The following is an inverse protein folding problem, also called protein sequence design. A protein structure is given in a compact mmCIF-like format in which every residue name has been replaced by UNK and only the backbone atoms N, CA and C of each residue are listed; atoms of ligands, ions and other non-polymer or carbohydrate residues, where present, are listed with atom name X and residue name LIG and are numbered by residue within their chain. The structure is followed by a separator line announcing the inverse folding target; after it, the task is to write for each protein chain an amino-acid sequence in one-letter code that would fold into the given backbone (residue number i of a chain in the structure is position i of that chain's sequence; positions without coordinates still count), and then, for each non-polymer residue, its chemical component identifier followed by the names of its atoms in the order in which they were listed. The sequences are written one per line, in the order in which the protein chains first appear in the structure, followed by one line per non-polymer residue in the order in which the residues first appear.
data_IF_227327631769
#
_entry.id   IF_227327631769
#
_cell.length_a   1.000
_cell.length_b   1.000
_cell.length_c   1.000
_cell.angle_alpha   90.00
_cell.angle_beta   90.00
_cell.angle_gamma   90.00
#
_symmetry.space_group_name_H-M   'P 1'
#
loop_
_entity.id
_entity.type
_entity.pdbx_description
1 polymer ?
#
# COMPACT_ATOMS: atom_id res chain seq x y z
N UNK A 1 8.33 -6.22 3.94
CA UNK A 1 8.08 -6.11 2.23
C UNK A 1 7.71 -4.73 2.36
N UNK A 2 8.33 -3.75 1.07
CA UNK A 2 8.01 -2.25 1.13
C UNK A 2 6.74 -2.10 0.01
N UNK A 3 5.73 -1.49 0.16
CA UNK A 3 4.66 -0.92 -0.81
C UNK A 3 5.12 -0.85 -2.09
N UNK A 4 6.03 -0.20 -2.68
CA UNK A 4 6.72 -0.36 -4.01
C UNK A 4 7.06 -1.96 -4.51
N UNK A 5 7.43 -2.37 -3.82
CA UNK A 5 7.08 -3.80 -3.88
C UNK A 5 6.01 -4.90 -4.12
N UNK A 6 5.27 -4.42 -3.46
CA UNK A 6 3.80 -4.98 -3.34
C UNK A 6 3.11 -4.32 -4.43
N UNK A 7 3.43 -3.39 -5.01
CA UNK A 7 2.71 -2.54 -5.98
C UNK A 7 2.87 -3.23 -7.34
N UNK A 8 4.80 -3.11 -7.52
CA UNK A 8 4.85 -3.57 -8.80
C UNK A 8 4.95 -5.18 -9.14
N UNK A 9 4.79 -6.09 -7.94
CA UNK A 9 4.18 -7.39 -7.78
C UNK A 9 2.76 -7.59 -8.33
N UNK A 10 1.81 -6.40 -7.58
CA UNK A 10 0.46 -7.07 -8.42
C UNK A 10 0.36 -6.30 -9.98
N UNK A 11 1.27 -5.81 -10.25
CA UNK A 11 0.89 -5.46 -12.10
C UNK A 11 0.97 -3.73 -11.89
N UNK A 12 1.63 -2.92 -10.75
CA UNK A 12 1.36 -2.00 -10.83
C UNK A 12 2.26 -1.44 -11.44
N UNK A 13 3.73 -2.14 -12.63
CA UNK A 13 4.28 -1.85 -12.97
C UNK A 13 3.44 -0.72 -14.52
N UNK A 14 2.72 -1.63 -14.85
CA UNK A 14 1.95 -0.67 -15.79
C UNK A 14 0.76 0.26 -15.88
N UNK A 15 0.44 0.77 -14.19
CA UNK A 15 -0.12 1.74 -13.97
C UNK A 15 1.53 3.12 -13.71
N UNK A 16 2.19 2.71 -13.03
CA UNK A 16 3.03 3.91 -13.69
C UNK A 16 3.56 4.30 -14.60
N UNK A 17 3.60 3.19 -15.83
CA UNK A 17 3.83 3.72 -17.18
C UNK A 17 2.68 4.30 -17.84
N UNK A 18 1.80 4.43 -17.32
CA UNK A 18 0.72 5.22 -17.51
C UNK A 18 0.63 6.16 -16.65
N UNK A 19 1.46 6.28 -15.74
CA UNK A 19 0.77 7.97 -14.86
C UNK A 19 2.13 8.11 -15.61
N UNK A 20 3.39 7.98 -16.15
CA UNK A 20 4.04 8.54 -16.59
C UNK A 20 3.78 9.51 -17.98
N UNK A 21 3.13 8.63 -18.57
CA UNK A 21 2.46 9.06 -19.98
C UNK A 21 1.09 10.37 -19.92
N UNK A 22 0.30 10.11 -18.82
CA UNK A 22 -0.49 11.04 -18.73
C UNK A 22 0.20 12.16 -18.14
N UNK A 23 1.25 12.07 -17.62
CA UNK A 23 1.93 13.62 -17.05
C UNK A 23 2.90 14.01 -17.61
N UNK A 24 3.17 13.46 -18.59
CA UNK A 24 4.06 13.84 -19.78
C UNK A 24 5.80 13.43 -18.99
N UNK A 25 5.95 12.31 -18.16
CA UNK A 25 6.92 12.67 -17.11
C UNK A 25 7.74 11.18 -17.63
N UNK A 26 9.05 11.26 -17.60
CA UNK A 26 9.72 10.08 -17.73
C UNK A 26 9.65 8.48 -17.20
N UNK A 27 9.72 7.67 -17.03
CA UNK A 27 8.91 6.29 -16.77
C UNK A 27 10.00 6.64 -15.21
N UNK A 28 11.29 6.97 -14.87
CA UNK A 28 12.22 7.06 -13.59
C UNK A 28 11.56 7.95 -13.10
N UNK A 29 10.90 9.04 -13.58
CA UNK A 29 10.17 10.36 -12.82
C UNK A 29 8.74 10.06 -12.20
N UNK A 30 8.27 8.98 -12.67
CA UNK A 30 7.05 8.36 -12.20
C UNK A 30 7.38 7.21 -10.99
N UNK A 31 8.05 6.59 -11.55
CA UNK A 31 8.47 5.63 -10.52
C UNK A 31 8.80 6.47 -9.18
N UNK A 32 10.00 7.78 -9.12
CA UNK A 32 10.22 8.20 -8.07
C UNK A 32 9.34 8.99 -7.81
N UNK A 33 8.13 9.46 -7.92
CA UNK A 33 6.95 9.77 -7.47
C UNK A 33 5.87 9.16 -6.58
N UNK A 34 5.83 7.80 -7.44
CA UNK A 34 5.54 7.00 -6.50
C UNK A 34 6.09 6.56 -5.14
N UNK A 35 7.41 6.20 -5.65
CA UNK A 35 8.18 5.63 -3.96
C UNK A 35 8.24 6.85 -3.11
N UNK A 36 8.25 8.62 -3.57
CA UNK A 36 8.59 9.58 -3.02
C UNK A 36 6.66 9.83 -2.23
N UNK A 37 5.51 9.14 -2.36
CA UNK A 37 4.45 9.25 -2.04
C UNK A 37 4.23 7.90 -0.84
N UNK A 38 4.74 6.98 -1.35
CA UNK A 38 4.34 5.42 -0.50
C UNK A 38 4.50 5.59 0.97
N UNK A 39 5.54 6.75 1.51
CA UNK A 39 6.07 6.42 3.42
C UNK A 39 4.76 7.15 3.97
N UNK A 40 4.01 8.21 2.86
CA UNK A 40 3.12 9.13 3.74
C UNK A 40 2.08 8.58 3.53
N UNK A 41 1.58 7.53 2.77
CA UNK A 41 1.06 6.94 2.50
C UNK A 41 0.47 5.65 3.66
N UNK A 42 1.63 5.26 3.36
CA UNK A 42 1.98 3.98 4.40
C UNK A 42 1.32 4.28 6.28
N UNK A 43 2.39 5.42 6.56
CA UNK A 43 1.54 6.02 7.74
C UNK A 43 0.54 6.52 7.77
N UNK A 44 -0.10 6.50 7.17
CA UNK A 44 -1.27 7.36 7.17
C UNK A 44 -2.19 5.57 7.16
N UNK A 45 -1.96 4.86 6.88
CA UNK A 45 -2.72 3.58 6.31
C UNK A 45 -2.43 3.14 7.64
N UNK A 46 -1.26 2.81 8.50
CA UNK A 46 -1.04 2.44 9.76
C UNK A 46 -1.49 2.79 10.84
N UNK A 47 -1.95 4.40 10.64
CA UNK A 47 -2.00 4.89 11.72
C UNK A 47 -3.66 4.84 11.35
N UNK A 48 -4.93 4.67 10.64
CA UNK A 48 -5.74 4.28 10.35
C UNK A 48 -6.71 2.93 10.82
N UNK A 49 -5.64 2.27 10.76
CA UNK A 49 -5.68 1.10 11.08
C UNK A 49 -5.84 0.50 12.81
N UNK A 50 -4.86 1.47 13.25
CA UNK A 50 -5.18 1.52 14.57
C UNK A 50 -6.14 2.58 15.22
N UNK A 51 -6.67 3.20 15.17
CA UNK A 51 -8.16 3.72 14.95
C UNK A 51 -9.17 2.98 15.56
N UNK A 52 -10.09 3.35 16.23
CA UNK A 52 -11.70 2.36 16.10
C UNK A 52 -11.50 2.15 15.22
N UNK A 53 -11.94 0.82 15.26
CA UNK A 53 -13.15 0.83 13.69
C UNK A 53 -12.32 0.80 12.20
N UNK A 54 -11.01 1.15 12.44
CA UNK A 54 -10.18 1.67 11.03
C UNK A 54 -10.10 0.50 10.63
N UNK A 55 -9.48 -0.68 11.24
CA UNK A 55 -9.64 -1.66 10.55
C UNK A 55 -10.90 -2.17 9.72
N UNK A 56 -11.68 -2.43 10.54
CA UNK A 56 -13.19 -2.67 9.94
C UNK A 56 -13.52 -1.81 8.62
N UNK A 57 -13.36 -0.14 8.81
CA UNK A 57 -13.63 0.19 7.41
C UNK A 57 -12.23 0.31 6.29
N UNK A 58 -11.52 -0.42 6.48
CA UNK A 58 -10.18 -0.86 5.98
C UNK A 58 -10.89 -2.24 5.52
N UNK A 59 -11.49 -3.60 6.04
CA UNK A 59 -11.48 -4.39 5.55
C UNK A 59 -13.14 -4.03 4.52
N UNK A 60 -13.99 -3.28 4.74
CA UNK A 60 -15.03 -2.80 3.72
C UNK A 60 -14.46 -2.50 2.70
N UNK A 61 -13.22 -1.62 2.35
CA UNK A 61 -13.31 -0.91 1.21
C UNK A 61 -12.17 -1.78 0.34
N UNK A 62 -11.48 -3.21 1.03
CA UNK A 62 -11.19 -4.18 0.03
C UNK A 62 -11.88 -5.27 -0.19
N UNK A 63 -13.05 -5.56 0.51
CA UNK A 63 -14.28 -6.01 0.01
C UNK A 63 -14.49 -5.61 -1.17
N UNK A 64 -15.17 -3.92 -0.89
CA UNK A 64 -16.48 -3.82 -1.66
C UNK A 64 -15.77 -3.03 -2.66
N UNK A 65 -14.99 -2.30 -2.99
CA UNK A 65 -14.43 -1.21 -3.82
C UNK A 65 -14.06 -0.88 -5.24
N UNK A 66 -13.83 -2.51 -5.39
CA UNK A 66 -13.59 -2.78 -7.06
C UNK A 66 -11.90 -2.01 -7.06
N UNK A 67 -10.97 -1.45 -6.42
CA UNK A 67 -10.18 -1.01 -7.20
C UNK A 67 -8.83 -1.72 -7.84
N UNK A 68 -9.21 -2.74 -7.69
CA UNK A 68 -8.11 -3.83 -8.99
C UNK A 68 -8.56 -3.74 -10.05
N UNK A 69 -9.55 -3.03 -10.55
CA UNK A 69 -10.12 -2.32 -11.77
C UNK A 69 -9.13 -1.55 -11.92
N UNK A 70 -8.22 -0.58 -11.39
CA UNK A 70 -7.30 0.25 -11.25
C UNK A 70 -5.96 -0.15 -11.92
N UNK A 71 -5.53 -1.31 -11.44
CA UNK A 71 -3.98 -2.28 -11.90
C UNK A 71 -4.49 -2.90 -13.07
N UNK A 72 -5.78 -3.59 -13.43
CA UNK A 72 -6.00 -4.37 -14.60
C UNK A 72 -5.90 -3.18 -15.82
N UNK A 73 -6.54 -2.48 -15.55
CA UNK A 73 -7.14 -1.11 -16.75
C UNK A 73 -5.66 0.12 -16.36
N UNK A 74 -4.90 0.40 -16.56
CA UNK A 74 -4.27 1.34 -16.26
C UNK A 74 -4.68 2.37 -16.59
N UNK A 75 -5.41 2.46 -18.20
CA UNK A 75 -6.21 3.77 -19.17
C UNK A 75 -7.06 4.39 -18.20
N UNK A 76 -7.87 3.72 -17.22
CA UNK A 76 -8.78 4.21 -16.24
C UNK A 76 -8.06 5.06 -15.33
N UNK A 77 -6.86 4.74 -14.96
CA UNK A 77 -6.17 5.94 -13.54
C UNK A 77 -6.63 7.57 -14.06
N UNK A 78 -6.55 8.23 -14.94
CA UNK A 78 -7.01 9.29 -15.21
C UNK A 78 -8.63 9.83 -15.05
N UNK A 79 -8.97 9.05 -14.65
CA UNK A 79 -10.71 8.69 -14.75
C UNK A 79 -11.28 10.00 -13.58
N UNK A 80 -12.22 10.53 -13.66
CA UNK A 80 -12.49 11.35 -12.56
C UNK A 80 -13.71 10.19 -11.37
N UNK A 81 -14.07 9.56 -11.91
CA UNK A 81 -13.78 8.25 -11.05
C UNK A 81 -12.74 7.88 -9.65
N UNK A 82 -11.49 7.60 -10.26
CA UNK A 82 -10.53 7.07 -9.89
C UNK A 82 -10.02 8.04 -9.03
N UNK A 83 -10.34 9.01 -9.88
CA UNK A 83 -9.61 10.35 -8.40
C UNK A 83 -10.62 10.59 -7.44
N UNK A 84 -12.22 10.49 -7.40
CA UNK A 84 -13.05 10.65 -6.54
C UNK A 84 -12.72 9.27 -5.58
N UNK A 85 -12.49 8.58 -6.02
CA UNK A 85 -12.03 6.99 -5.43
C UNK A 85 -11.16 7.48 -3.99
N UNK A 86 -9.54 7.56 -4.74
CA UNK A 86 -8.39 7.75 -4.36
C UNK A 86 -8.22 9.26 -3.50
N UNK A 87 -9.40 10.46 -3.50
CA UNK A 87 -9.36 11.16 -2.52
C UNK A 87 -10.40 10.66 -1.38
N UNK A 88 -11.31 9.66 -1.53
CA UNK A 88 -12.14 9.25 -0.33
C UNK A 88 -11.36 8.31 0.16
N UNK A 89 -9.92 7.79 -0.23
CA UNK A 89 -9.25 6.64 0.49
C UNK A 89 -7.86 7.96 1.46
N UNK A 90 -7.72 8.49 0.34
CA UNK A 90 -7.01 9.55 0.99
C UNK A 90 -7.39 10.62 2.38
N UNK A 91 -8.92 11.06 2.41
CA UNK A 91 -9.80 11.72 3.26
C UNK A 91 -9.89 10.41 4.92
N UNK A 92 -9.30 9.23 4.27
CA UNK A 92 -9.69 8.44 5.39
C UNK A 92 -8.41 7.61 6.23
N UNK A 93 -7.44 7.65 5.20
CA UNK A 93 -5.80 7.31 5.80
C UNK A 93 -4.83 8.70 6.40
N UNK A 94 -5.28 10.09 5.37
CA UNK A 94 -4.77 10.98 5.40
C UNK A 94 -5.76 12.09 6.55
N UNK A 95 -6.52 11.88 6.76
CA UNK A 95 -7.47 12.57 7.60
C UNK A 95 -7.80 14.19 7.19
N UNK A 96 -6.76 14.72 6.13
CA UNK A 96 -7.20 15.91 6.02
C UNK A 96 -6.37 16.17 4.20
N UNK A 97 -7.59 17.07 3.74
CA UNK A 97 -6.55 17.55 2.53
C UNK A 97 -5.20 18.73 2.27
N UNK A 98 -5.32 19.32 3.82
CA UNK A 98 -4.00 19.75 4.19
C UNK A 98 -2.92 18.72 4.09
N UNK A 99 -3.04 17.64 4.94
CA UNK A 99 -1.94 16.80 5.38
C UNK A 99 -1.58 15.78 3.73
N UNK A 100 -2.57 15.28 2.81
CA UNK A 100 -2.45 15.43 1.01
C UNK A 100 -1.62 16.26 0.48
N UNK A 101 -2.02 17.43 0.72
CA UNK A 101 -1.10 18.85 0.34
C UNK A 101 0.36 18.87 0.82
N UNK A 102 1.05 18.49 1.87
CA UNK A 102 1.60 18.56 2.60
C UNK A 102 2.45 17.53 2.09
N UNK A 103 1.71 16.11 1.99
CA UNK A 103 2.62 14.80 1.61
C UNK A 103 3.27 15.22 -0.13
N UNK A 104 1.90 15.78 -0.63
CA UNK A 104 2.82 16.30 -2.32
C UNK A 104 3.81 17.27 -2.43
N UNK A 105 3.95 18.49 -1.44
CA UNK A 105 4.72 19.21 -0.85
C UNK A 105 6.11 18.97 -0.78
N UNK A 106 6.21 17.77 0.19
CA UNK A 106 7.44 17.22 0.58
C UNK A 106 8.05 16.12 -0.46
N UNK A 107 6.79 15.46 -1.64
CA UNK A 107 7.59 14.73 -1.84
C UNK A 107 7.80 15.72 -3.70
N UNK A 108 7.88 16.63 -3.96
CA UNK A 108 8.31 17.57 -4.78
C UNK A 108 9.70 18.17 -4.50
N UNK A 109 10.38 18.53 -3.22
CA UNK A 109 11.40 18.63 -2.79
C UNK A 109 12.33 17.53 -3.04
N UNK A 110 12.01 16.20 -2.83
CA UNK A 110 12.82 15.42 -2.94
C UNK A 110 13.08 14.88 -4.56
N UNK A 111 11.74 14.83 -5.20
CA UNK A 111 12.01 14.35 -6.81
C UNK A 111 12.13 15.73 -7.86
N UNK A 112 12.31 17.00 -7.67
CA UNK A 112 12.05 17.87 -8.20
C UNK A 112 10.89 18.01 -9.47
N UNK A 113 9.48 17.27 -9.29
CA UNK A 113 8.35 17.24 -9.71
C UNK A 113 7.47 18.21 -9.19
N UNK A 114 7.02 18.96 -10.42
CA UNK A 114 6.04 20.02 -9.60
C UNK A 114 5.14 19.51 -8.88
N UNK A 115 4.85 20.29 -7.41
CA UNK A 115 3.88 20.13 -6.36
C UNK A 115 2.71 19.78 -7.04
N UNK A 116 2.18 20.31 -8.08
CA UNK A 116 0.84 20.55 -8.54
C UNK A 116 0.57 19.26 -9.43
N UNK A 117 1.39 18.72 -9.98
CA UNK A 117 1.49 17.41 -10.54
C UNK A 117 1.55 15.71 -9.41
N UNK A 118 2.18 16.25 -8.45
CA UNK A 118 2.01 15.22 -7.54
C UNK A 118 0.93 15.54 -6.50
N UNK A 119 0.05 16.63 -6.70
CA UNK A 119 -0.87 16.89 -6.02
C UNK A 119 -2.00 16.23 -6.58
N UNK A 120 -2.04 16.18 -8.20
CA UNK A 120 -2.77 15.35 -9.02
C UNK A 120 -2.43 14.00 -9.36
N UNK A 121 -1.53 13.16 -8.92
CA UNK A 121 -0.85 12.31 -9.04
C UNK A 121 -1.26 11.65 -7.56
N UNK A 122 -1.02 11.80 -6.43
CA UNK A 122 -1.11 11.44 -5.19
C UNK A 122 -2.61 10.62 -4.98
N UNK A 123 -3.70 11.30 -5.11
CA UNK A 123 -5.04 10.18 -5.42
C UNK A 123 -4.95 9.44 -6.32
N UNK A 124 -4.38 9.34 -7.32
CA UNK A 124 -4.29 7.93 -8.02
C UNK A 124 -3.15 6.85 -7.71
N UNK A 125 -2.26 7.42 -6.90
CA UNK A 125 -1.31 6.40 -6.03
C UNK A 125 -2.15 5.72 -4.86
N UNK A 126 -2.84 6.61 -4.17
CA UNK A 126 -3.59 6.03 -3.18
C UNK A 126 -4.98 5.13 -3.66
N UNK A 127 -5.61 5.39 -4.55
CA UNK A 127 -6.15 4.34 -5.42
C UNK A 127 -5.57 2.96 -6.14
N UNK A 128 -4.36 3.18 -7.09
CA UNK A 128 -3.29 1.89 -6.86
C UNK A 128 -2.95 1.65 -5.59
N UNK A 129 -2.72 1.85 -4.58
CA UNK A 129 -1.96 0.93 -3.52
C UNK A 129 -3.49 0.32 -3.21
N UNK A 130 -4.42 0.81 -2.69
CA UNK A 130 -5.87 -0.28 -2.25
C UNK A 130 -5.98 -0.54 -3.13
N UNK A 131 -6.08 -0.97 -4.64
CA UNK A 131 -6.53 -1.98 -5.81
C UNK A 131 -5.09 -3.03 -5.57
N UNK A 132 -3.61 -2.78 -4.83
CA UNK A 132 -2.52 -3.70 -4.97
C UNK A 132 -2.80 -4.41 -3.72
N UNK A 133 -3.46 -3.84 -2.71
CA UNK A 133 -3.74 -4.28 -1.33
C UNK A 133 -5.28 -5.05 -1.52
N UNK A 134 -6.11 -4.71 -1.83
CA UNK A 134 -7.24 -5.51 -2.50
C UNK A 134 -7.11 -6.58 -3.16
N UNK A 135 -6.31 -6.82 -4.06
CA UNK A 135 -5.79 -7.75 -4.67
C UNK A 135 -4.90 -8.83 -3.58
N UNK A 136 -4.20 -8.32 -2.85
CA UNK A 136 -2.89 -9.43 -1.99
C UNK A 136 -4.40 -9.98 -1.18
N UNK A 137 -5.29 -8.87 -0.66
CA UNK A 137 -5.87 -9.95 0.21
C UNK A 137 -6.95 -11.18 -0.28
N UNK A 138 -7.37 -10.72 -1.66
CA UNK A 138 -8.15 -11.53 -2.34
C UNK A 138 -7.38 -12.14 -3.21
N UNK A 139 -6.57 -12.59 -3.01
CA UNK A 139 -5.44 -13.50 -3.67
C UNK A 139 -6.01 -14.91 -3.25
N UNK A 140 -6.39 -16.02 -3.82
CA UNK A 140 -6.44 -17.30 -3.57
C UNK A 140 -5.13 -17.62 -2.85
N UNK A 141 -5.48 -18.19 -1.46
CA UNK A 141 -4.28 -18.72 -0.60
C UNK A 141 -3.06 -19.61 -1.63
N UNK A 142 -2.29 -19.23 -2.24
CA UNK A 142 -1.43 -19.96 -3.04
C UNK A 142 -1.31 -21.72 -2.82
N UNK A 143 -1.39 -23.01 -3.08
CA UNK A 143 -1.70 -24.10 -2.98
C UNK A 143 -0.02 -24.48 -2.10
N UNK A 144 -0.43 -24.67 -1.12
CA UNK A 144 0.68 -24.73 -0.01
C UNK A 144 1.93 -25.20 -0.62
N UNK A 145 3.03 -24.76 -0.41
CA UNK A 145 4.51 -24.97 -0.92
C UNK A 145 4.73 -25.85 0.37
N UNK A 146 5.16 -26.95 0.46
CA UNK A 146 5.04 -28.52 2.12
C UNK A 146 6.57 -28.00 3.02
N UNK A 147 7.25 -26.45 2.67
CA UNK A 147 8.09 -25.82 3.64
C UNK A 147 7.87 -24.26 3.83
N UNK A 148 7.34 -24.81 5.07
CA UNK A 148 6.74 -23.32 5.70
C UNK A 148 7.21 -22.37 5.35
N UNK A 149 6.43 -21.52 4.84
CA UNK A 149 6.03 -20.03 4.78
C UNK A 149 4.43 -19.77 4.80
N UNK A 150 3.90 -19.50 5.60
CA UNK A 150 2.63 -18.72 5.36
C UNK A 150 2.52 -17.70 4.83
N UNK A 151 2.24 -17.46 3.69
CA UNK A 151 2.32 -15.72 2.81
C UNK A 151 1.68 -15.39 2.54
N UNK A 152 -0.18 -15.34 3.78
CA UNK A 152 -1.07 -15.22 3.16
C UNK A 152 -1.49 -13.56 3.02
N UNK A 153 -2.69 -12.78 2.61
CA UNK A 153 -2.84 -11.35 2.28
C UNK A 153 -2.54 -10.91 3.60
N UNK A 154 -3.26 -11.42 4.92
CA UNK A 154 -2.79 -11.12 6.08
C UNK A 154 -1.47 -11.37 6.86
N UNK A 155 -0.65 -11.66 6.21
CA UNK A 155 0.98 -11.42 6.47
C UNK A 155 1.68 -10.44 5.99
N UNK A 156 1.50 -10.27 4.88
CA UNK A 156 1.81 -9.01 4.53
C UNK A 156 1.12 -7.27 5.29
N UNK A 157 -0.86 -7.80 5.14
CA UNK A 157 -1.58 -6.71 6.54
C UNK A 157 -0.76 -6.27 7.53
N UNK A 158 -0.10 -7.44 8.20
CA UNK A 158 0.33 -7.45 9.60
C UNK A 158 1.50 -6.70 9.41
N UNK A 159 2.33 -7.23 8.46
CA UNK A 159 3.92 -6.66 8.05
C UNK A 159 4.01 -5.30 7.79
N UNK A 160 2.70 -5.13 6.87
CA UNK A 160 2.49 -3.45 6.72
C UNK A 160 2.14 -2.68 8.03
N UNK A 161 1.09 -3.35 8.75
CA UNK A 161 0.74 -2.48 9.86
C UNK A 161 1.66 -2.40 11.11
N UNK A 162 2.50 -3.08 11.25
CA UNK A 162 3.75 -3.66 12.28
C UNK A 162 3.99 -4.59 12.91
N UNK A 163 4.22 -5.76 12.04
CA UNK A 163 4.64 -6.81 12.76
C UNK A 163 6.14 -7.24 12.13
N UNK A 164 6.58 -6.52 13.02
CA UNK A 164 8.26 -6.49 13.22
C UNK A 164 8.47 -6.41 15.01
N UNK A 165 7.87 -7.29 15.48
CA UNK A 165 8.02 -8.23 16.60
C UNK A 165 8.44 -9.38 16.78
N UNK A 166 10.09 -9.87 16.22
CA UNK A 166 10.68 -11.23 16.89
C UNK A 166 9.70 -12.02 18.03
N UNK A 167 9.29 -13.14 16.55
CA UNK A 167 9.16 -14.22 17.51
C UNK A 167 9.96 -14.99 17.52
N UNK A 168 11.46 -14.82 17.24
CA UNK A 168 12.73 -15.64 16.94
C UNK A 168 13.20 -15.43 18.95
N UNK A 169 12.83 -15.13 19.76
CA UNK A 169 13.39 -15.21 20.98
C UNK A 169 12.26 -15.81 22.31
N UNK A 170 11.64 -16.88 21.44
CA UNK A 170 11.08 -17.88 22.52
C UNK A 170 11.78 -19.75 22.47
N UNK A 171 12.49 -20.22 21.57
CA UNK A 171 12.30 -21.17 21.08
C UNK A 171 13.67 -22.27 21.85
N UNK A 172 14.62 -21.27 22.30
CA UNK A 172 15.50 -21.95 23.21
C UNK A 172 15.48 -22.02 25.03
N UNK A 173 14.91 -21.04 25.36
CA UNK A 173 14.76 -20.98 26.57
C UNK A 173 13.22 -22.37 27.28
N UNK A 174 12.67 -22.25 26.92
CA UNK A 174 11.94 -23.67 26.92
C UNK A 174 12.17 -25.15 26.79
N UNK A 175 13.38 -25.66 26.50
CA UNK A 175 13.76 -26.86 26.02
C UNK A 175 14.85 -27.03 27.34
N UNK A 176 15.45 -25.74 28.07
CA UNK A 176 16.44 -26.29 29.00
C UNK A 176 15.25 -26.61 30.33
N UNK A 177 14.36 -26.41 30.52
CA UNK A 177 13.61 -26.88 31.47
C UNK A 177 12.52 -28.19 31.84
N UNK A 178 12.63 -28.66 30.32
CA UNK A 178 12.17 -30.34 29.93
C UNK A 178 13.45 -31.12 29.96
N UNK A 179 14.30 -31.29 30.28
CA UNK A 179 15.44 -31.98 30.41
C UNK A 179 15.83 -32.02 32.10
N UNK A 180 15.73 -31.50 33.11
CA UNK A 180 16.06 -30.83 34.18
C UNK A 180 14.75 -31.54 35.42
N UNK A 181 13.54 -31.97 34.95
CA UNK A 181 12.70 -31.73 35.72
C UNK A 181 11.57 -32.95 35.01
N UNK A 182 11.34 -33.98 35.14
CA UNK A 182 10.50 -34.98 34.82
C UNK A 182 11.39 -36.45 34.96
#
# INVERSE_FOLDING_TARGET
MDLMELLLNTGGGGAISQIAQQFGLQEDQAQSAVASLLPALQAGLSRNVKQEGGMDSLFQALAGGGHQQYLDNPGILGSAENIMDGNGILGHILGSKDVSRAVAAQASQQTGIGTDILKKMLPIVASLLMGSLSRQTNAPAAPQSPFGQAGGGMDILASILGGGEDSSAGGLMGMLGKLFGG
#
